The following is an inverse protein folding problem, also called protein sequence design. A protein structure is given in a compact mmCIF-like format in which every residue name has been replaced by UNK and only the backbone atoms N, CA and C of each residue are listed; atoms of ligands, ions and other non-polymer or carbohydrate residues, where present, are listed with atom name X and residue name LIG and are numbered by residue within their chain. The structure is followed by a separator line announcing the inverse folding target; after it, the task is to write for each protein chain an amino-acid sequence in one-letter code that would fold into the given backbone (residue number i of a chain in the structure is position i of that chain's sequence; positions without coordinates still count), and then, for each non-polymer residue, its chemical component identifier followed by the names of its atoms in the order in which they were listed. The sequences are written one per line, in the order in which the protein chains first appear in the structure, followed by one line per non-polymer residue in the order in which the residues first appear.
data_IF_741473615262
#
_entry.id   IF_741473615262
#
_cell.length_a   1.000
_cell.length_b   1.000
_cell.length_c   1.000
_cell.angle_alpha   90.00
_cell.angle_beta   90.00
_cell.angle_gamma   90.00
#
_symmetry.space_group_name_H-M   'P 1'
#
loop_
_entity.id
_entity.type
_entity.pdbx_description
1 polymer ?
#
# COMPACT_ATOMS: atom_id res chain seq x y z
N UNK A 1 18.36 17.89 3.23
CA UNK A 1 17.99 16.15 3.57
C UNK A 1 16.54 16.29 4.42
N UNK A 2 15.26 15.48 3.76
CA UNK A 2 14.44 15.23 4.99
C UNK A 2 15.14 13.67 5.61
N UNK A 3 15.26 13.70 6.88
CA UNK A 3 15.77 12.28 7.73
C UNK A 3 14.30 11.79 8.15
N UNK A 4 14.20 10.43 7.63
CA UNK A 4 12.96 9.39 8.13
C UNK A 4 14.07 8.31 8.65
N UNK A 5 12.73 7.47 9.65
CA UNK A 5 13.24 5.66 10.11
C UNK A 5 12.15 5.10 8.91
N UNK A 6 12.82 4.49 8.73
CA UNK A 6 12.21 3.06 8.76
C UNK A 6 12.02 2.00 9.78
N UNK A 7 10.65 1.52 10.17
CA UNK A 7 10.47 0.81 10.67
C UNK A 7 9.66 -0.56 10.68
N UNK A 8 10.03 -0.78 11.42
CA UNK A 8 9.23 -2.68 11.46
C UNK A 8 8.74 -3.06 12.64
N UNK A 9 7.98 -3.40 13.27
CA UNK A 9 7.15 -4.26 14.27
C UNK A 9 7.00 -5.29 14.19
N UNK A 10 7.73 -6.59 15.37
CA UNK A 10 7.79 -7.97 15.05
C UNK A 10 7.28 -8.25 16.73
N UNK A 11 7.48 -9.58 17.26
CA UNK A 11 7.51 -10.77 18.08
C UNK A 11 6.70 -9.61 18.86
N UNK A 12 4.83 -9.58 18.99
CA UNK A 12 4.22 -9.11 20.10
C UNK A 12 4.18 -10.31 21.32
N UNK A 13 4.44 -9.70 22.33
CA UNK A 13 4.28 -10.71 23.14
C UNK A 13 3.33 -10.35 24.31
N UNK A 14 1.83 -11.01 24.16
CA UNK A 14 1.13 -10.46 24.96
C UNK A 14 1.30 -10.45 26.28
N UNK A 15 0.96 -9.61 27.64
CA UNK A 15 0.86 -9.92 28.80
C UNK A 15 0.44 -10.73 29.71
N UNK A 16 1.00 -11.37 31.08
CA UNK A 16 0.59 -12.60 31.55
C UNK A 16 -0.79 -12.68 31.67
N UNK A 17 -1.69 -11.47 31.71
CA UNK A 17 -3.03 -11.49 31.99
C UNK A 17 -3.69 -11.53 30.83
N UNK A 18 -3.62 -11.77 29.79
CA UNK A 18 -4.06 -12.22 28.05
C UNK A 18 -3.95 -13.41 28.67
N UNK A 19 -5.02 -14.25 29.47
CA UNK A 19 -5.27 -15.86 29.15
C UNK A 19 -5.86 -16.18 27.80
N UNK A 20 -5.09 -16.90 26.86
CA UNK A 20 -5.92 -17.14 25.76
C UNK A 20 -6.87 -18.58 26.12
N UNK A 21 -8.62 -18.26 25.98
CA UNK A 21 -9.09 -19.08 25.69
C UNK A 21 -9.08 -19.83 24.37
N UNK A 22 -8.81 -20.85 24.42
CA UNK A 22 -8.41 -21.40 22.79
C UNK A 22 -10.05 -21.53 22.08
N UNK A 23 -9.75 -20.27 21.56
CA UNK A 23 -10.30 -20.12 20.34
C UNK A 23 -9.30 -19.36 19.39
N UNK A 24 -9.03 -19.82 18.39
CA UNK A 24 -8.15 -19.36 17.18
C UNK A 24 -8.84 -18.44 16.79
N UNK A 25 -7.66 -17.45 16.21
CA UNK A 25 -7.81 -16.65 15.03
C UNK A 25 -8.33 -15.08 14.27
N UNK A 26 -7.73 -14.29 15.11
CA UNK A 26 -7.13 -13.03 15.14
C UNK A 26 -5.88 -12.98 15.64
N UNK A 27 -4.91 -12.42 14.91
CA UNK A 27 -3.83 -11.77 15.79
C UNK A 27 -4.01 -10.18 16.31
N UNK A 28 -3.69 -9.79 17.01
CA UNK A 28 -3.27 -8.40 17.34
C UNK A 28 -2.75 -7.78 16.52
N UNK A 29 -3.61 -6.55 16.65
CA UNK A 29 -3.01 -5.32 15.08
C UNK A 29 -2.48 -4.29 15.80
N UNK A 30 -1.46 -3.05 15.12
CA UNK A 30 -1.47 -1.53 15.58
C UNK A 30 -1.65 -0.84 14.92
N UNK A 31 -2.66 0.58 15.65
CA UNK A 31 -2.53 1.35 14.63
C UNK A 31 -1.66 2.16 15.46
N UNK A 32 -0.65 2.98 15.01
CA UNK A 32 0.34 3.70 14.80
C UNK A 32 -0.03 4.98 14.03
N UNK A 33 0.15 6.14 14.73
CA UNK A 33 -0.36 7.75 15.16
C UNK A 33 0.69 8.23 15.40
N UNK A 34 1.17 9.18 14.61
CA UNK A 34 2.23 10.08 14.41
C UNK A 34 1.38 11.53 14.87
N UNK A 35 2.11 12.14 16.35
CA UNK A 35 1.71 13.54 16.43
C UNK A 35 3.19 14.39 16.34
N UNK A 36 2.43 15.78 15.97
CA UNK A 36 3.51 16.84 15.20
C UNK A 36 3.55 18.09 16.87
N UNK A 37 4.39 18.20 17.61
CA UNK A 37 4.35 19.47 18.78
C UNK A 37 4.39 20.49 18.02
N UNK A 38 3.30 21.34 18.51
CA UNK A 38 3.21 22.95 18.22
C UNK A 38 3.21 23.51 19.47
N UNK A 39 4.71 24.48 19.23
CA UNK A 39 4.53 25.19 20.67
C UNK A 39 3.82 26.45 20.65
N UNK A 40 2.65 26.68 21.57
CA UNK A 40 1.86 27.19 22.01
C UNK A 40 2.39 28.51 23.29
N UNK A 41 1.76 29.50 23.27
CA UNK A 41 2.07 30.22 24.55
C UNK A 41 2.08 29.39 25.95
N UNK A 42 0.96 28.67 26.24
CA UNK A 42 0.16 27.80 27.09
C UNK A 42 1.01 26.54 27.19
N UNK A 43 2.18 26.42 26.66
CA UNK A 43 2.94 25.18 26.00
C UNK A 43 3.16 24.11 25.21
N UNK A 44 3.23 23.25 25.05
CA UNK A 44 3.77 21.72 24.20
C UNK A 44 2.10 21.34 23.63
N UNK A 45 1.44 21.53 22.45
CA UNK A 45 0.08 20.87 22.18
C UNK A 45 1.13 19.61 21.01
N UNK A 46 0.25 18.46 21.34
CA UNK A 46 0.48 17.27 20.20
C UNK A 46 -0.64 17.28 19.35
N UNK A 47 -0.34 17.37 18.01
CA UNK A 47 -1.69 17.28 17.12
C UNK A 47 -0.94 16.30 16.04
N UNK A 48 -2.16 15.94 16.23
CA UNK A 48 -2.25 14.73 14.55
C UNK A 48 -2.97 15.12 13.65
N UNK A 49 -1.94 15.28 12.50
CA UNK A 49 -1.84 16.15 11.07
C UNK A 49 -2.38 15.01 9.76
N UNK A 50 -1.52 13.16 10.25
CA UNK A 50 -1.78 12.81 9.27
C UNK A 50 -2.77 11.44 9.57
N UNK A 51 -3.68 10.74 9.11
CA UNK A 51 -4.54 9.48 9.45
C UNK A 51 -3.54 8.35 10.04
N UNK A 52 -4.12 7.70 11.37
CA UNK A 52 -3.67 6.84 11.67
C UNK A 52 -3.14 5.69 11.08
N UNK A 53 -2.19 4.75 10.67
CA UNK A 53 -1.56 3.90 10.31
C UNK A 53 -1.35 2.75 11.06
N UNK A 54 -2.09 1.52 10.20
CA UNK A 54 -2.40 0.11 10.55
C UNK A 54 -1.37 -0.86 9.45
N UNK A 55 0.59 -0.83 10.21
CA UNK A 55 0.86 -1.53 9.27
C UNK A 55 0.94 -2.83 9.92
N UNK A 56 0.69 -3.81 8.68
CA UNK A 56 0.74 -5.16 9.25
C UNK A 56 2.07 -5.66 10.07
N UNK A 57 2.16 -6.38 11.24
CA UNK A 57 3.27 -7.24 11.92
C UNK A 57 4.14 -7.79 10.51
N UNK A 58 5.81 -7.53 11.05
CA UNK A 58 7.01 -7.81 9.96
C UNK A 58 6.96 -6.65 8.75
N UNK A 59 5.87 -6.40 9.19
CA UNK A 59 5.98 -5.32 7.56
C UNK A 59 6.48 -3.80 7.78
N UNK A 60 6.80 -3.54 6.84
CA UNK A 60 7.90 -1.81 7.51
C UNK A 60 6.90 -0.88 6.67
N UNK A 61 7.21 0.31 7.91
CA UNK A 61 6.76 1.47 7.36
C UNK A 61 7.22 3.10 7.55
N UNK A 62 7.38 4.28 6.81
CA UNK A 62 8.08 5.62 7.24
C UNK A 62 7.24 6.33 7.63
N UNK A 63 8.62 6.92 8.82
CA UNK A 63 8.06 7.69 10.06
C UNK A 63 9.14 9.11 9.95
N UNK A 64 9.13 10.33 9.08
CA UNK A 64 9.54 11.07 8.72
C UNK A 64 10.04 11.81 10.39
N UNK A 65 11.42 12.52 10.51
CA UNK A 65 12.05 12.67 11.35
C UNK A 65 11.75 14.38 11.50
N UNK A 66 10.56 15.00 12.26
CA UNK A 66 10.94 16.19 12.93
C UNK A 66 10.94 16.48 14.06
N UNK A 67 11.37 18.05 14.38
CA UNK A 67 11.39 18.45 15.78
C UNK A 67 10.03 18.30 16.27
N UNK A 68 10.44 17.28 17.75
CA UNK A 68 9.18 17.01 18.77
C UNK A 68 7.72 16.44 17.99
N UNK A 69 8.29 15.39 17.24
CA UNK A 69 7.48 14.77 16.31
C UNK A 69 7.57 13.53 17.31
N UNK A 70 6.32 12.66 17.77
CA UNK A 70 6.21 11.66 18.47
C UNK A 70 5.37 10.37 17.96
N UNK A 71 5.94 9.12 17.93
CA UNK A 71 4.87 8.18 17.10
C UNK A 71 4.15 7.50 18.47
N UNK A 72 2.77 7.49 18.68
CA UNK A 72 2.18 6.74 19.54
C UNK A 72 1.58 5.34 19.11
N UNK A 73 2.27 4.15 19.80
CA UNK A 73 2.00 3.03 18.98
C UNK A 73 0.89 2.44 19.78
N UNK A 74 -0.33 1.98 19.52
CA UNK A 74 -1.53 1.15 20.39
C UNK A 74 -1.32 0.21 19.39
N UNK A 75 -2.19 -1.28 20.65
CA UNK A 75 -2.08 -2.64 20.20
C UNK A 75 -3.71 -2.67 20.46
N UNK A 76 -4.75 -2.97 19.35
CA UNK A 76 -5.62 -3.50 19.81
C UNK A 76 -6.12 -5.01 19.50
N UNK A 77 -6.90 -5.18 19.99
CA UNK A 77 -7.32 -6.95 20.46
C UNK A 77 -8.87 -6.95 19.49
N UNK A 78 -9.35 -8.30 19.16
CA UNK A 78 -10.28 -8.56 18.72
C UNK A 78 -11.60 -7.91 18.66
N UNK A 79 -11.95 -6.60 19.79
CA UNK A 79 -12.94 -5.95 20.15
C UNK A 79 -12.75 -4.63 19.53
N UNK A 80 -11.61 -4.45 19.03
CA UNK A 80 -11.16 -3.02 18.48
C UNK A 80 -10.75 -2.05 19.99
N UNK A 81 -10.98 -2.92 20.89
CA UNK A 81 -10.19 -2.38 22.31
C UNK A 81 -9.27 -1.60 22.40
N UNK A 82 -8.65 -0.37 23.07
CA UNK A 82 -6.81 -0.78 23.24
C UNK A 82 -6.76 -2.06 24.16
N UNK A 83 -5.92 -2.42 23.76
CA UNK A 83 -5.07 -3.44 24.74
C UNK A 83 -3.78 -3.26 25.55
N UNK A 84 -2.69 -2.39 25.06
CA UNK A 84 -1.57 -2.00 25.05
C UNK A 84 -1.31 -0.57 24.18
N UNK A 85 -0.63 0.46 24.60
CA UNK A 85 0.24 1.52 24.13
C UNK A 85 1.26 1.77 24.81
N UNK A 86 2.12 2.29 24.05
CA UNK A 86 3.95 3.23 23.82
C UNK A 86 3.67 4.51 23.16
N UNK A 87 4.47 5.41 23.61
CA UNK A 87 4.66 6.36 23.23
C UNK A 87 6.33 6.99 23.12
N UNK A 88 6.66 6.76 21.64
CA UNK A 88 8.40 7.03 21.46
C UNK A 88 8.08 8.31 20.65
N UNK A 89 9.58 9.09 21.09
CA UNK A 89 10.30 10.15 20.10
C UNK A 89 10.94 9.63 19.06
N UNK A 90 10.76 10.36 17.45
CA UNK A 90 11.12 10.24 16.59
C UNK A 90 13.04 10.58 16.59
N UNK A 91 13.20 12.00 17.11
CA UNK A 91 14.35 12.50 17.24
C UNK A 91 15.33 11.48 18.16
N UNK A 92 14.78 11.06 19.65
CA UNK A 92 15.39 10.21 19.86
C UNK A 92 15.88 8.49 19.64
N UNK A 93 14.76 8.53 18.69
CA UNK A 93 15.21 6.77 18.48
C UNK A 93 15.91 7.17 16.84
N UNK A 94 16.02 8.43 16.45
CA UNK A 94 17.10 8.60 15.33
C UNK A 94 18.59 8.68 16.04
N UNK A 95 18.80 9.07 16.70
CA UNK A 95 19.87 9.49 17.34
C UNK A 95 20.57 7.97 17.64
N UNK A 96 19.94 7.33 18.32
CA UNK A 96 20.17 6.13 18.95
C UNK A 96 20.87 5.44 17.49
N UNK A 97 19.86 5.28 16.68
CA UNK A 97 20.07 4.57 15.19
C UNK A 97 21.53 4.89 14.35
N UNK A 98 21.24 6.26 14.73
CA UNK A 98 22.72 6.87 14.42
C UNK A 98 24.35 6.13 14.90
N UNK A 99 24.04 6.36 15.59
CA UNK A 99 25.37 6.17 17.13
C UNK A 99 25.48 4.10 16.83
N UNK A 100 24.42 3.71 16.42
CA UNK A 100 24.57 2.02 15.74
C UNK A 100 25.04 1.76 14.28
N UNK A 101 25.41 2.51 13.44
CA UNK A 101 25.76 2.32 12.05
C UNK A 101 24.04 2.49 11.53
N UNK A 102 23.21 3.39 12.04
CA UNK A 102 22.12 3.93 11.28
C UNK A 102 21.25 2.73 11.55
N UNK A 103 20.92 1.62 11.89
CA UNK A 103 20.22 0.89 12.36
C UNK A 103 19.60 0.28 14.00
N UNK A 104 18.95 -0.10 14.06
CA UNK A 104 18.86 -0.89 15.67
C UNK A 104 17.83 -1.23 15.59
N UNK A 105 17.59 -2.44 16.77
CA UNK A 105 16.32 -3.78 17.24
C UNK A 105 16.44 -3.35 18.74
N UNK A 106 15.25 -2.75 19.13
CA UNK A 106 14.61 -2.54 20.65
C UNK A 106 13.57 -3.46 21.28
N UNK A 107 13.87 -3.58 22.09
CA UNK A 107 12.38 -4.81 23.08
C UNK A 107 11.55 -3.08 23.03
N UNK A 108 10.56 -2.70 23.18
CA UNK A 108 9.46 -1.85 23.40
C UNK A 108 8.63 -2.58 24.21
N UNK A 109 8.33 -1.91 25.59
CA UNK A 109 7.58 -2.22 26.84
C UNK A 109 6.16 -1.32 26.42
N UNK A 110 5.28 -2.32 26.38
CA UNK A 110 3.78 -1.67 26.45
C UNK A 110 2.85 -1.14 27.66
N UNK A 111 2.29 0.01 28.19
CA UNK A 111 1.25 -0.10 28.80
C UNK A 111 0.09 -0.47 28.54
N UNK A 112 -0.85 -1.08 29.37
CA UNK A 112 -0.36 -1.51 30.75
C UNK A 112 0.80 -2.59 31.23
N UNK A 113 1.07 -3.46 29.85
CA UNK A 113 1.34 -4.21 29.69
C UNK A 113 1.54 -5.23 28.17
N UNK A 114 2.56 -6.21 28.25
CA UNK A 114 2.95 -6.87 26.82
C UNK A 114 4.66 -5.72 26.39
N UNK A 115 4.81 -7.17 25.27
CA UNK A 115 6.31 -6.13 24.34
C UNK A 115 6.03 -6.13 23.27
N UNK A 116 6.97 -5.23 22.50
CA UNK A 116 7.10 -5.87 21.08
C UNK A 116 8.64 -5.93 20.34
N UNK A 117 8.93 -6.20 19.57
CA UNK A 117 10.63 -5.93 19.06
C UNK A 117 10.51 -4.56 17.95
N UNK A 118 10.92 -3.70 17.90
CA UNK A 118 10.58 -2.70 17.04
C UNK A 118 12.72 -2.94 16.32
N UNK A 119 12.23 -2.75 15.04
CA UNK A 119 13.36 -2.40 14.02
C UNK A 119 13.03 -1.21 13.99
N UNK A 120 14.26 -0.37 13.57
CA UNK A 120 14.30 1.29 12.94
C UNK A 120 15.66 1.24 12.18
N UNK A 121 15.68 1.69 10.87
CA UNK A 121 16.49 1.85 10.29
C UNK A 121 16.70 3.37 10.03
N UNK A 122 17.90 4.65 10.07
CA UNK A 122 17.94 6.16 9.76
C UNK A 122 18.26 5.94 8.30
N UNK A 123 17.57 6.81 7.42
CA UNK A 123 17.83 7.27 6.49
C UNK A 123 17.70 8.62 6.39
N UNK A 124 18.75 9.25 5.21
CA UNK A 124 18.27 10.77 4.74
C UNK A 124 17.86 10.43 3.34
N UNK A 125 16.99 11.20 3.15
CA UNK A 125 16.43 11.88 1.89
C UNK A 125 17.57 12.48 1.05
N UNK A 126 18.08 11.91 0.15
CA UNK A 126 19.37 12.51 -0.91
C UNK A 126 18.44 12.98 -1.75
N UNK A 127 19.02 14.53 -1.98
CA UNK A 127 17.72 15.22 -2.90
C UNK A 127 18.86 14.80 -4.09
N UNK A 128 18.76 14.36 -4.96
CA UNK A 128 19.74 14.27 -6.34
C UNK A 128 21.00 15.45 -6.45
N UNK A 129 21.77 15.07 -6.84
CA UNK A 129 22.48 15.79 -7.26
C UNK A 129 22.71 15.21 -8.68
N UNK A 130 22.40 15.50 -9.54
CA UNK A 130 22.40 15.14 -11.06
C UNK A 130 24.53 14.28 -11.42
N UNK A 131 24.07 13.78 -12.10
CA UNK A 131 24.88 12.31 -12.03
C UNK A 131 26.43 12.77 -12.23
N UNK A 132 26.97 11.92 -11.28
CA UNK A 132 28.48 11.12 -11.64
C UNK A 132 29.22 9.89 -11.26
N UNK A 133 29.44 9.14 -12.24
CA UNK A 133 29.78 8.02 -12.14
C UNK A 133 31.38 8.07 -11.39
N UNK A 134 32.22 7.16 -10.59
CA UNK A 134 32.95 7.39 -10.35
C UNK A 134 32.73 5.71 -9.68
N UNK A 135 34.17 4.89 -10.57
CA UNK A 135 33.51 3.62 -10.15
C UNK A 135 34.85 2.85 -9.39
N UNK A 136 34.67 1.53 -8.48
CA UNK A 136 35.66 1.04 -7.77
C UNK A 136 35.69 0.80 -6.23
N UNK A 137 35.46 -0.36 -5.41
CA UNK A 137 36.28 -1.29 -5.48
C UNK A 137 34.86 -2.90 -5.14
N UNK A 138 35.59 -3.89 -4.65
CA UNK A 138 34.67 -5.35 -5.42
C UNK A 138 34.70 -5.42 -4.20
N UNK A 139 33.02 -6.11 -4.34
CA UNK A 139 33.03 -7.17 -3.39
C UNK A 139 31.67 -7.55 -2.94
N UNK A 140 30.58 -8.77 -3.16
CA UNK A 140 29.71 -9.15 -2.86
C UNK A 140 28.02 -8.37 -3.01
N UNK A 141 27.68 -8.64 -4.59
CA UNK A 141 26.91 -8.81 -4.58
C UNK A 141 25.17 -9.10 -3.62
N UNK A 142 24.27 -8.10 -3.08
CA UNK A 142 23.33 -9.17 -2.36
C UNK A 142 21.92 -9.04 -3.28
N UNK A 143 22.33 -9.74 -4.52
CA UNK A 143 20.83 -10.15 -5.06
C UNK A 143 19.64 -10.24 -3.58
N UNK A 144 19.00 -9.43 -3.59
CA UNK A 144 17.56 -9.47 -3.10
C UNK A 144 17.31 -8.62 -3.06
N UNK A 145 16.88 -7.08 -3.11
CA UNK A 145 16.08 -6.58 -3.20
C UNK A 145 16.18 -4.87 -4.52
N UNK A 146 15.18 -5.47 -5.13
CA UNK A 146 14.46 -4.70 -6.43
C UNK A 146 13.00 -5.08 -6.63
N UNK A 147 12.27 -5.31 -5.41
CA UNK A 147 10.57 -5.19 -5.70
C UNK A 147 10.29 -3.98 -4.50
N UNK A 148 9.30 -3.31 -5.85
CA UNK A 148 8.49 -2.16 -4.62
C UNK A 148 8.98 -0.69 -5.50
N UNK A 149 9.42 -0.48 -6.48
CA UNK A 149 9.81 1.15 -6.54
C UNK A 149 8.31 1.10 -7.98
N UNK A 150 7.21 1.15 -7.68
CA UNK A 150 6.55 1.80 -8.55
C UNK A 150 5.80 3.09 -7.02
N UNK A 151 6.74 3.99 -7.81
CA UNK A 151 6.03 5.53 -7.48
C UNK A 151 4.85 5.46 -8.29
N UNK A 152 3.56 5.75 -7.28
CA UNK A 152 2.19 6.05 -8.04
C UNK A 152 2.16 5.46 -8.85
N UNK A 153 1.37 4.58 -9.54
CA UNK A 153 1.22 3.86 -10.97
C UNK A 153 0.06 4.76 -11.55
N UNK A 154 0.64 5.42 -12.78
CA UNK A 154 0.55 6.30 -13.61
C UNK A 154 -0.81 5.67 -14.34
N UNK A 155 -1.81 6.38 -13.80
CA UNK A 155 -3.20 5.42 -14.33
C UNK A 155 -3.29 6.08 -15.38
N UNK A 156 -3.99 5.57 -16.58
CA UNK A 156 -4.03 5.97 -18.14
C UNK A 156 -5.94 5.69 -18.19
N UNK A 157 -6.90 6.66 -18.55
CA UNK A 157 -7.68 6.54 -19.27
C UNK A 157 -8.11 6.35 -20.32
N UNK A 158 -8.80 5.06 -20.75
CA UNK A 158 -8.56 4.47 -22.09
C UNK A 158 -10.49 3.83 -22.19
N UNK A 159 -11.20 4.41 -23.52
CA UNK A 159 -12.70 3.59 -23.45
C UNK A 159 -13.04 3.56 -22.65
N UNK A 160 -13.38 4.15 -21.51
CA UNK A 160 -14.15 4.07 -20.36
C UNK A 160 -13.57 2.92 -19.16
N UNK A 161 -12.35 2.67 -19.35
CA UNK A 161 -11.39 2.03 -18.36
C UNK A 161 -10.37 2.90 -17.87
N UNK A 162 -10.23 2.60 -16.76
CA UNK A 162 -8.74 3.32 -15.58
C UNK A 162 -7.51 1.44 -15.58
N UNK A 163 -6.51 1.77 -16.58
CA UNK A 163 -5.37 1.09 -16.59
C UNK A 163 -4.29 1.76 -16.06
N UNK A 164 -3.49 0.72 -15.06
CA UNK A 164 -2.76 0.68 -14.22
C UNK A 164 -1.78 -0.15 -15.02
N UNK A 165 -0.33 0.07 -15.10
CA UNK A 165 0.92 -0.61 -15.58
C UNK A 165 1.46 -1.19 -14.01
N UNK A 166 1.82 -2.61 -14.13
CA UNK A 166 1.85 -3.64 -13.48
C UNK A 166 2.62 -4.66 -13.48
N UNK A 167 3.70 -5.44 -12.18
CA UNK A 167 4.71 -6.42 -12.03
C UNK A 167 3.61 -7.70 -11.73
N UNK A 168 3.77 -8.69 -12.71
CA UNK A 168 2.72 -9.92 -11.90
C UNK A 168 4.17 -11.11 -12.14
N UNK A 169 4.03 -11.38 -10.10
CA UNK A 169 4.77 -12.32 -9.93
C UNK A 169 4.91 -13.63 -10.27
N UNK A 170 3.63 -14.18 -11.38
CA UNK A 170 3.29 -15.23 -12.03
C UNK A 170 3.15 -15.03 -13.51
N UNK A 171 3.26 -15.72 -14.31
CA UNK A 171 2.57 -15.96 -15.57
C UNK A 171 1.21 -15.27 -15.63
N UNK A 172 0.77 -14.45 -16.51
CA UNK A 172 -0.92 -13.84 -16.71
C UNK A 172 -0.86 -14.32 -17.89
N UNK A 173 -2.46 -14.55 -18.54
CA UNK A 173 -2.61 -14.41 -20.02
C UNK A 173 -3.36 -13.52 -20.12
N UNK A 174 -3.08 -12.46 -21.36
CA UNK A 174 -3.99 -11.70 -21.57
C UNK A 174 -5.51 -12.20 -21.92
N UNK A 175 -6.46 -11.44 -21.26
CA UNK A 175 -8.07 -11.58 -21.52
C UNK A 175 -8.46 -11.30 -22.88
N UNK A 176 -7.42 -10.47 -23.61
CA UNK A 176 -7.75 -10.30 -25.44
C UNK A 176 -7.53 -11.05 -26.10
N UNK A 177 -5.74 -11.72 -26.17
CA UNK A 177 -5.51 -12.39 -27.26
C UNK A 177 -5.10 -14.24 -26.68
N UNK A 178 -5.60 -14.21 -25.44
CA UNK A 178 -5.32 -15.59 -24.47
C UNK A 178 -3.79 -16.15 -24.52
N UNK A 179 -2.71 -15.45 -25.43
CA UNK A 179 -1.48 -15.54 -25.25
C UNK A 179 -0.32 -14.64 -23.84
N UNK A 180 0.32 -15.30 -23.44
CA UNK A 180 0.95 -15.31 -21.91
C UNK A 180 1.40 -13.81 -22.30
N UNK A 181 1.59 -13.16 -21.39
CA UNK A 181 2.26 -11.99 -20.76
C UNK A 181 3.67 -11.71 -20.69
N UNK A 182 4.19 -12.88 -21.29
CA UNK A 182 6.32 -12.62 -20.94
C UNK A 182 6.74 -12.79 -22.65
N UNK A 183 7.65 -11.62 -22.88
CA UNK A 183 8.76 -12.45 -24.22
C UNK A 183 8.20 -11.13 -25.06
N UNK A 184 8.86 -10.96 -25.90
CA UNK A 184 9.92 -11.42 -26.62
C UNK A 184 11.29 -10.32 -26.80
N UNK A 185 12.53 -11.00 -26.46
CA UNK A 185 13.51 -10.56 -26.79
C UNK A 185 15.14 -11.34 -26.33
N UNK A 186 15.30 -11.78 -27.33
CA UNK A 186 17.22 -12.36 -27.12
C UNK A 186 18.27 -11.15 -26.72
N UNK A 187 18.27 -10.75 -25.91
CA UNK A 187 19.32 -10.48 -25.03
C UNK A 187 19.64 -10.58 -23.67
N UNK A 188 20.46 -10.79 -23.49
CA UNK A 188 21.24 -11.22 -22.02
C UNK A 188 21.07 -11.23 -20.75
N UNK A 189 19.86 -11.43 -20.09
CA UNK A 189 19.33 -11.34 -18.67
C UNK A 189 19.46 -9.83 -17.73
N UNK A 190 19.14 -8.94 -18.52
CA UNK A 190 18.92 -7.30 -17.49
C UNK A 190 17.46 -7.24 -17.91
N UNK A 191 17.20 -6.88 -17.15
CA UNK A 191 15.43 -5.80 -17.47
C UNK A 191 14.47 -6.21 -18.38
N UNK A 192 14.39 -7.56 -18.32
CA UNK A 192 12.54 -7.61 -19.30
C UNK A 192 11.67 -6.99 -18.28
N UNK A 193 11.53 -5.51 -18.24
CA UNK A 193 10.00 -4.69 -17.49
C UNK A 193 9.13 -4.60 -18.98
N UNK A 194 8.80 -5.55 -18.75
CA UNK A 194 7.16 -5.26 -19.43
C UNK A 194 5.98 -4.86 -19.05
N UNK A 195 5.63 -4.24 -19.45
CA UNK A 195 4.69 -2.52 -19.43
C UNK A 195 3.29 -3.36 -19.23
N UNK A 196 2.37 -4.24 -18.42
CA UNK A 196 1.48 -4.42 -18.28
C UNK A 196 0.25 -3.56 -17.68
N UNK A 197 -1.16 -3.18 -18.62
CA UNK A 197 -1.74 -3.03 -17.80
C UNK A 197 -3.07 -3.72 -17.38
N UNK A 198 -3.17 -3.49 -16.14
CA UNK A 198 -4.12 -3.97 -15.32
C UNK A 198 -5.80 -3.36 -14.75
N UNK A 199 -6.73 -3.26 -15.08
CA UNK A 199 -8.11 -2.82 -15.00
C UNK A 199 -8.45 -2.80 -13.87
N UNK A 200 -9.13 -1.20 -13.21
CA UNK A 200 -9.97 -1.93 -11.76
C UNK A 200 -10.32 -2.62 -11.59
N UNK A 201 -10.30 -3.13 -10.19
CA UNK A 201 -11.31 -3.94 -9.12
C UNK A 201 -12.36 -4.56 -9.87
N UNK A 202 -13.12 -3.26 -10.72
CA UNK A 202 -14.78 -4.15 -11.28
C UNK A 202 -14.53 -4.99 -12.35
N UNK A 203 -13.49 -4.72 -13.34
CA UNK A 203 -13.25 -5.24 -14.64
C UNK A 203 -12.37 -6.60 -14.68
N UNK A 204 -11.37 -6.54 -13.60
CA UNK A 204 -10.66 -7.46 -13.09
C UNK A 204 -9.47 -8.05 -14.13
N UNK A 205 -9.29 -7.34 -14.96
CA UNK A 205 -8.79 -7.81 -16.43
C UNK A 205 -7.15 -7.72 -16.75
N UNK A 206 -6.50 -8.89 -17.16
CA UNK A 206 -5.19 -8.55 -17.46
C UNK A 206 -4.89 -8.28 -18.83
N UNK A 207 -4.25 -7.37 -18.97
CA UNK A 207 -4.14 -7.01 -20.73
C UNK A 207 -2.83 -6.16 -21.39
N UNK A 208 -2.03 -6.94 -22.32
CA UNK A 208 -0.83 -6.27 -23.05
C UNK A 208 -1.38 -4.79 -23.38
N UNK A 209 -0.08 -4.15 -23.65
CA UNK A 209 -0.44 -3.01 -23.72
C UNK A 209 -0.80 -2.55 -25.29
N UNK A 210 -0.26 -3.42 -26.30
CA UNK A 210 -0.57 -3.66 -27.49
C UNK A 210 -2.30 -3.86 -27.81
N UNK A 211 -2.89 -4.42 -26.44
CA UNK A 211 -4.46 -4.94 -26.35
C UNK A 211 -5.16 -4.27 -25.76
N UNK A 212 -4.68 -2.91 -25.70
CA UNK A 212 -6.02 -2.09 -24.41
C UNK A 212 -6.11 -1.10 -25.47
N UNK A 213 -6.41 -1.08 -26.70
CA UNK A 213 -6.99 -0.32 -27.75
C UNK A 213 -7.88 -1.01 -28.11
N UNK A 214 -7.95 -2.65 -27.91
CA UNK A 214 -9.08 -3.82 -28.43
C UNK A 214 -9.84 -4.45 -27.17
N UNK A 215 -9.80 -3.64 -25.80
CA UNK A 215 -10.81 -4.15 -25.59
C UNK A 215 -12.13 -2.90 -25.46
N UNK A 216 -13.00 -4.02 -25.03
CA UNK A 216 -14.71 -3.52 -25.64
C UNK A 216 -14.64 -2.30 -24.66
N UNK A 217 -15.80 -1.47 -24.97
CA UNK A 217 -16.14 0.08 -24.28
C UNK A 217 -17.46 -0.08 -23.44
N UNK A 218 -17.25 -1.64 -22.58
CA UNK A 218 -18.81 -2.02 -22.05
C UNK A 218 -19.15 -2.21 -20.13
N UNK A 219 -17.82 -1.65 -19.81
CA UNK A 219 -17.40 -1.93 -18.42
C UNK A 219 -17.89 -0.38 -17.91
N UNK A 220 -18.40 -0.86 -16.61
CA UNK A 220 -19.84 0.04 -16.32
C UNK A 220 -20.97 -0.14 -16.63
N UNK A 221 -21.31 -0.67 -17.72
CA UNK A 221 -22.59 -1.22 -18.12
C UNK A 221 -23.66 -2.58 -17.53
N UNK A 222 -24.37 -2.14 -16.66
CA UNK A 222 -24.94 -3.48 -16.06
C UNK A 222 -26.11 -4.16 -17.37
N UNK A 223 -25.98 -5.03 -18.34
CA UNK A 223 -26.50 -5.70 -19.48
C UNK A 223 -27.68 -6.17 -19.27
N UNK A 224 -28.10 -6.25 -17.68
CA UNK A 224 -29.31 -6.88 -17.22
C UNK A 224 -30.35 -5.63 -16.55
N UNK A 225 -29.77 -4.54 -16.63
CA UNK A 225 -30.28 -3.17 -16.60
C UNK A 225 -30.60 -2.54 -17.97
N UNK A 226 -29.87 -2.73 -18.90
CA UNK A 226 -29.68 -2.17 -20.11
C UNK A 226 -31.16 -2.56 -20.88
N UNK A 227 -31.09 -4.32 -20.68
CA UNK A 227 -32.43 -5.26 -21.26
C UNK A 227 -33.77 -4.85 -21.07
N UNK A 228 -33.80 -4.56 -19.67
CA UNK A 228 -34.58 -4.53 -18.81
C UNK A 228 -35.69 -2.78 -19.06
N UNK A 229 -34.33 -1.83 -19.28
CA UNK A 229 -35.24 -0.86 -19.96
C UNK A 229 -35.88 -1.07 -21.19
N UNK A 230 -34.96 -1.42 -22.51
CA UNK A 230 -34.91 -1.78 -23.97
C UNK A 230 -36.32 -2.56 -23.66
N UNK A 231 -37.16 -3.19 -23.01
CA UNK A 231 -38.30 -4.19 -22.81
C UNK A 231 -39.34 -3.09 -22.27
N UNK A 232 -38.94 -2.13 -21.64
CA UNK A 232 -40.20 -1.45 -20.88
C UNK A 232 -40.27 -0.49 -22.35
N UNK A 233 -39.17 -0.40 -23.17
CA UNK A 233 -39.50 1.36 -24.24
C UNK A 233 -40.42 0.37 -25.05
N UNK A 234 -40.07 -1.45 -25.65
CA UNK A 234 -41.05 -1.61 -26.71
C UNK A 234 -42.07 -1.86 -26.27
N UNK A 235 -42.58 -2.23 -24.87
CA UNK A 235 -43.61 -3.06 -24.27
C UNK A 235 -44.21 -1.04 -24.41
N UNK A 236 -44.02 -0.02 -23.92
CA UNK A 236 -44.80 1.21 -24.57
C UNK A 236 -44.69 1.69 -25.63
N UNK A 237 -43.85 1.10 -26.49
CA UNK A 237 -44.02 1.31 -28.35
C UNK A 237 -45.47 0.62 -28.31
N UNK A 238 -45.57 -0.32 -28.42
CA UNK A 238 -46.61 -1.64 -28.17
C UNK A 238 -48.03 -0.88 -28.04
N UNK A 239 -47.66 -0.43 -27.19
CA UNK A 239 -49.34 0.00 -26.60
C UNK A 239 -49.64 1.43 -26.95
N UNK A 240 -48.63 2.35 -27.33
CA UNK A 240 -48.85 3.51 -28.33
C UNK A 240 -49.31 2.97 -29.63
N UNK A 241 -48.75 1.87 -30.17
CA UNK A 241 -49.21 1.69 -31.74
C UNK A 241 -50.53 0.92 -31.73
N UNK A 242 -50.94 0.48 -30.46
CA UNK A 242 -52.13 0.29 -30.34
C UNK A 242 -53.30 1.05 -30.00
N UNK A 243 -52.77 2.01 -29.31
CA UNK A 243 -54.15 3.30 -29.11
C UNK A 243 -54.09 3.91 -30.30
N UNK A 244 -52.92 3.98 -31.24
CA UNK A 244 -53.02 5.23 -32.63
C UNK A 244 -53.50 4.36 -33.28
N UNK A 245 -54.10 3.21 -33.75
CA UNK A 245 -55.10 2.35 -34.07
C UNK A 245 -56.40 2.28 -33.68
N UNK A 246 -56.82 2.66 -32.73
CA UNK A 246 -57.95 2.40 -31.94
C UNK A 246 -58.79 4.26 -32.61
N UNK A 247 -57.90 5.12 -32.42
CA UNK A 247 -58.50 6.91 -33.38
C UNK A 247 -58.44 6.29 -34.64
#
# INVERSE_FOLDING_TARGET
MSPFLRISLSNFEPGPYLQTNGEATQRPYCAVIVKEAIDTENGKIYVQKKPTMYPPWESTFDAHINHGRVMHIIVKGKSDRMTSETTIELNSLAERCKKNNGKMEIWIELKPQGRMIMNARYFLEQSDPKGHFEPESESQFPLHQRRGAIKQAKVHNVKCHEFIATFFPQPTFCSVCHEFVWLWGDVPLTFFCCLLHVFRVECGMNVHHKCENKVANLCGVNQKLMAEALAMIESTQQAKKHLSHLY
#
